data_IF_069205224450
#
_entry.id   IF_069205224450
#
_cell.length_a   1.000
_cell.length_b   1.000
_cell.length_c   1.000
_cell.angle_alpha   90.00
_cell.angle_beta   90.00
_cell.angle_gamma   90.00
#
_symmetry.space_group_name_H-M   'P 1'
#
loop_
_entity.id
_entity.type
_entity.pdbx_description
1 polymer ?
#
# COMPACT_ATOMS: atom_id res chain seq x y z
N UNK A 1 -27.04 -25.83 31.98
CA UNK A 1 -26.97 -26.01 33.33
C UNK A 1 -25.65 -25.50 33.74
N UNK A 2 -25.77 -24.66 34.78
CA UNK A 2 -24.31 -24.67 35.13
C UNK A 2 -23.58 -23.38 34.62
N UNK A 3 -23.15 -22.10 35.07
CA UNK A 3 -23.17 -20.87 35.01
C UNK A 3 -21.10 -21.68 36.46
N UNK A 4 -20.08 -20.94 35.35
CA UNK A 4 -19.68 -20.05 36.82
C UNK A 4 -18.78 -19.10 36.37
N UNK A 5 -19.05 -18.27 36.86
CA UNK A 5 -18.31 -16.78 37.11
C UNK A 5 -16.99 -17.17 37.59
N UNK A 6 -15.93 -16.46 36.89
CA UNK A 6 -14.80 -16.16 38.52
C UNK A 6 -14.24 -14.83 38.01
N UNK A 7 -14.37 -13.89 38.73
CA UNK A 7 -14.01 -12.22 38.64
C UNK A 7 -12.71 -12.56 39.18
N UNK A 8 -11.73 -11.90 39.17
CA UNK A 8 -10.62 -11.59 39.62
C UNK A 8 -10.15 -10.17 39.18
N UNK A 9 -10.05 -9.11 40.12
CA UNK A 9 -9.13 -7.73 39.67
C UNK A 9 -7.86 -7.99 40.61
N UNK A 10 -6.66 -7.49 39.92
CA UNK A 10 -5.70 -6.52 40.40
C UNK A 10 -4.94 -5.60 39.87
N UNK A 11 -4.97 -4.52 40.47
CA UNK A 11 -5.17 -3.09 40.17
C UNK A 11 -3.52 -2.89 39.94
N UNK A 12 -2.54 -2.35 39.48
CA UNK A 12 -1.06 -2.00 40.26
C UNK A 12 -0.84 -0.61 39.09
N UNK A 13 -1.06 0.74 39.88
CA UNK A 13 -0.67 1.37 39.78
C UNK A 13 1.17 1.48 39.90
N UNK A 14 1.68 1.98 38.68
CA UNK A 14 3.49 2.43 39.06
C UNK A 14 3.80 3.69 38.18
N UNK A 15 3.45 5.16 39.04
CA UNK A 15 3.77 6.15 38.31
C UNK A 15 5.63 5.93 38.59
N UNK A 16 5.78 6.66 37.43
CA UNK A 16 7.12 6.99 37.55
C UNK A 16 7.44 8.36 36.98
N UNK A 17 7.66 9.14 37.14
CA UNK A 17 7.79 11.16 37.12
C UNK A 17 9.51 10.76 37.29
N UNK A 18 10.23 10.82 35.76
CA UNK A 18 11.55 11.15 35.90
C UNK A 18 11.35 12.71 35.52
N UNK A 19 11.50 13.66 36.33
CA UNK A 19 11.85 15.20 35.71
C UNK A 19 13.72 15.14 36.15
N UNK A 20 13.92 15.66 34.81
CA UNK A 20 15.30 16.49 34.64
C UNK A 20 15.05 17.44 33.98
N UNK A 21 15.63 18.74 34.99
CA UNK A 21 15.89 20.14 35.00
C UNK A 21 17.43 20.56 34.27
N UNK A 22 17.46 20.79 33.36
CA UNK A 22 18.87 21.98 32.65
C UNK A 22 18.35 22.56 32.44
N UNK A 23 19.23 23.56 32.92
CA UNK A 23 19.05 25.27 32.68
C UNK A 23 19.78 25.64 32.25
N UNK A 24 20.43 26.34 31.01
CA UNK A 24 20.75 26.99 30.44
C UNK A 24 20.11 28.59 29.30
N UNK A 25 20.41 29.50 29.48
CA UNK A 25 20.06 30.97 28.98
C UNK A 25 20.98 31.31 27.69
N UNK A 26 19.56 32.17 26.90
CA UNK A 26 20.24 32.52 26.03
C UNK A 26 19.24 33.52 24.23
N UNK A 27 18.57 34.22 24.67
CA UNK A 27 18.37 35.16 24.01
C UNK A 27 17.34 34.54 22.69
N UNK A 28 16.03 35.11 22.52
CA UNK A 28 15.74 35.60 21.19
C UNK A 28 15.98 35.49 19.43
N UNK A 29 15.26 35.24 18.68
CA UNK A 29 14.59 36.17 17.81
C UNK A 29 13.73 35.30 16.92
N UNK A 30 12.27 35.50 17.01
CA UNK A 30 11.14 34.57 15.83
C UNK A 30 11.60 34.10 14.84
N UNK A 31 11.03 33.41 14.18
CA UNK A 31 10.39 33.24 13.06
C UNK A 31 9.29 32.04 13.11
N UNK A 32 8.32 32.06 13.11
CA UNK A 32 7.22 30.96 12.78
C UNK A 32 7.55 29.94 11.89
N UNK A 33 7.83 28.50 11.91
CA UNK A 33 7.91 27.90 11.37
C UNK A 33 7.04 26.38 11.75
N UNK A 34 5.51 26.73 11.10
CA UNK A 34 4.90 25.23 11.34
C UNK A 34 5.44 23.88 10.58
N UNK A 35 5.81 23.06 11.90
CA UNK A 35 5.83 22.24 11.92
C UNK A 35 5.57 21.32 11.00
N UNK A 36 6.05 21.29 9.70
CA UNK A 36 5.32 20.08 8.76
C UNK A 36 5.68 18.43 10.00
N UNK A 37 4.83 17.85 9.91
CA UNK A 37 4.76 16.53 10.47
C UNK A 37 5.05 16.08 9.20
N UNK A 38 6.52 15.76 8.83
CA UNK A 38 6.99 14.81 8.19
C UNK A 38 6.44 13.44 8.65
N UNK A 39 5.48 13.03 8.00
CA UNK A 39 5.14 11.38 8.50
C UNK A 39 6.30 11.14 7.02
N UNK A 40 7.10 10.60 7.86
CA UNK A 40 8.22 9.67 7.33
C UNK A 40 7.88 8.65 7.06
N UNK A 41 7.16 7.91 6.04
CA UNK A 41 7.07 6.36 6.26
C UNK A 41 8.13 6.38 5.02
N UNK A 42 8.92 5.97 5.58
CA UNK A 42 10.02 5.56 5.47
C UNK A 42 10.00 3.83 5.01
N UNK A 43 9.47 3.44 4.12
CA UNK A 43 9.69 2.10 3.57
C UNK A 43 10.84 1.52 3.38
N UNK A 44 11.70 0.58 4.73
CA UNK A 44 13.17 0.32 4.38
C UNK A 44 13.72 0.06 2.84
N UNK A 45 14.83 0.94 2.25
CA UNK A 45 15.20 0.56 0.85
C UNK A 45 14.25 0.86 -0.30
N UNK A 46 13.01 1.21 -0.32
CA UNK A 46 12.12 1.52 -1.76
C UNK A 46 11.64 2.62 -1.96
N UNK A 47 10.80 2.46 -2.93
CA UNK A 47 10.31 3.83 -3.64
C UNK A 47 9.41 4.68 -2.80
N UNK A 48 9.49 5.87 -2.70
CA UNK A 48 9.17 6.41 -2.19
C UNK A 48 7.31 6.64 -2.21
N UNK A 49 6.25 6.67 -1.50
CA UNK A 49 4.78 6.09 -1.87
C UNK A 49 4.70 7.30 -2.89
N UNK A 50 4.87 8.44 -3.02
CA UNK A 50 4.59 9.95 -3.66
C UNK A 50 4.50 9.14 -4.74
N UNK A 51 5.47 8.70 -4.95
CA UNK A 51 6.29 8.38 -6.66
C UNK A 51 5.35 7.25 -7.61
N UNK A 52 4.95 6.74 -6.20
CA UNK A 52 3.38 5.80 -6.84
C UNK A 52 2.15 5.99 -7.04
N UNK A 53 1.90 7.23 -6.75
CA UNK A 53 0.42 8.24 -6.35
C UNK A 53 0.23 7.94 -8.05
N UNK A 54 -0.99 7.28 -8.43
CA UNK A 54 -1.66 7.54 -9.72
C UNK A 54 -2.20 6.80 -10.05
N UNK A 55 -3.44 6.64 -10.78
CA UNK A 55 -3.92 5.55 -11.63
C UNK A 55 -3.29 4.86 -12.83
N UNK A 56 -2.92 3.84 -12.97
CA UNK A 56 -2.53 2.81 -13.67
C UNK A 56 -3.56 2.08 -14.83
N UNK A 57 -3.28 1.93 -15.68
CA UNK A 57 -4.54 0.98 -16.87
C UNK A 57 -3.88 0.35 -17.84
N UNK A 58 -4.01 -0.94 -17.88
CA UNK A 58 -3.62 -1.61 -19.12
C UNK A 58 -4.50 -3.14 -19.03
N UNK A 59 -4.02 -3.88 -20.09
CA UNK A 59 -5.02 -5.01 -19.95
C UNK A 59 -4.40 -6.48 -19.44
N UNK A 60 -4.25 -7.22 -18.78
CA UNK A 60 -3.75 -8.21 -17.85
C UNK A 60 -4.17 -9.49 -18.64
N UNK A 61 -3.09 -10.42 -19.05
CA UNK A 61 -3.93 -11.69 -19.75
C UNK A 61 -4.45 -12.24 -18.94
N UNK A 62 -5.51 -13.13 -19.39
CA UNK A 62 -6.42 -14.75 -18.42
C UNK A 62 -6.40 -15.68 -19.31
N UNK A 63 -6.79 -16.93 -18.38
CA UNK A 63 -6.85 -17.90 -19.07
C UNK A 63 -7.96 -18.42 -19.45
N UNK A 64 -8.94 -17.54 -19.37
CA UNK A 64 -10.99 -17.86 -19.68
C UNK A 64 -11.26 -17.29 -20.93
N UNK A 65 -10.29 -15.31 -20.80
CA UNK A 65 -11.14 -14.54 -21.56
C UNK A 65 -10.25 -14.32 -22.35
N UNK A 66 -10.17 -12.67 -23.13
CA UNK A 66 -9.09 -12.04 -24.41
C UNK A 66 -8.30 -11.58 -23.60
N UNK A 67 -8.89 -11.02 -22.32
CA UNK A 67 -7.83 -10.22 -21.27
C UNK A 67 -8.90 -9.18 -20.35
N UNK A 68 -8.60 -9.02 -19.34
CA UNK A 68 -9.02 -8.12 -18.29
C UNK A 68 -8.20 -6.84 -18.21
N UNK A 69 -9.15 -5.97 -18.47
CA UNK A 69 -8.83 -4.72 -18.35
C UNK A 69 -8.68 -4.21 -17.34
N UNK A 70 -8.11 -3.39 -16.41
CA UNK A 70 -7.08 -3.14 -15.20
C UNK A 70 -7.09 -1.49 -15.37
N UNK A 71 -7.48 -1.38 -13.88
CA UNK A 71 -7.32 0.41 -13.90
C UNK A 71 -7.14 0.15 -12.05
N UNK A 72 -6.01 0.10 -12.15
CA UNK A 72 -5.42 0.49 -10.66
C UNK A 72 -5.37 1.87 -10.02
N UNK A 73 -5.59 2.54 -9.02
CA UNK A 73 -5.43 3.44 -8.36
C UNK A 73 -4.58 3.14 -7.66
N UNK A 74 -3.43 3.97 -7.07
CA UNK A 74 -2.94 3.99 -6.10
C UNK A 74 -3.01 5.59 -5.05
N UNK A 75 -3.31 5.35 -4.01
CA UNK A 75 -3.40 6.84 -3.08
C UNK A 75 -2.15 6.86 -2.45
N UNK A 76 -1.91 8.37 -2.16
CA UNK A 76 -0.70 8.68 -1.00
C UNK A 76 -1.02 8.44 0.74
N UNK A 77 -2.12 7.92 0.99
CA UNK A 77 -2.90 7.22 2.27
C UNK A 77 -2.57 5.55 2.28
N UNK A 78 -1.83 5.36 0.93
CA UNK A 78 -1.81 3.60 1.11
C UNK A 78 -2.86 3.02 0.93
N UNK A 79 -3.75 3.49 0.35
CA UNK A 79 -5.25 3.32 0.04
C UNK A 79 -5.43 2.56 -1.70
N UNK A 80 -5.61 1.71 -2.34
CA UNK A 80 -6.10 1.27 -3.61
C UNK A 80 -7.55 1.32 -3.85
N UNK A 81 -7.62 1.32 -4.92
CA UNK A 81 -8.80 1.44 -5.42
C UNK A 81 -8.33 0.39 -6.97
N UNK A 82 -9.06 -0.60 -7.30
CA UNK A 82 -9.20 -1.51 -8.43
C UNK A 82 -10.08 -1.74 -8.96
N UNK A 83 -10.25 -1.30 -10.54
CA UNK A 83 -11.34 -2.29 -11.45
C UNK A 83 -10.95 -3.10 -12.34
N UNK A 84 -11.78 -4.10 -12.62
CA UNK A 84 -11.21 -4.95 -13.54
C UNK A 84 -12.50 -5.18 -14.33
N UNK A 85 -12.17 -5.21 -16.06
CA UNK A 85 -13.36 -5.84 -16.44
C UNK A 85 -12.83 -6.81 -17.32
N UNK A 86 -13.41 -8.12 -17.65
CA UNK A 86 -13.26 -9.29 -18.18
C UNK A 86 -13.81 -9.06 -19.51
N UNK A 87 -13.26 -9.00 -20.48
CA UNK A 87 -13.28 -8.47 -22.10
C UNK A 87 -14.35 -9.85 -22.27
N UNK A 88 -15.32 -9.75 -23.56
CA UNK A 88 -16.27 -10.49 -23.63
C UNK A 88 -17.09 -11.62 -22.51
N UNK A 89 -17.38 -11.16 -21.48
CA UNK A 89 -17.90 -11.51 -20.04
C UNK A 89 -18.80 -10.54 -20.16
N UNK A 90 -20.22 -10.81 -19.56
CA UNK A 90 -21.24 -10.21 -19.04
C UNK A 90 -21.09 -9.54 -17.70
N UNK A 91 -21.05 -10.76 -16.91
CA UNK A 91 -20.11 -10.96 -15.18
C UNK A 91 -18.88 -10.13 -14.80
N UNK A 92 -17.96 -9.86 -15.80
CA UNK A 92 -16.88 -9.99 -16.00
C UNK A 92 -15.94 -8.89 -15.10
N UNK A 93 -17.22 -7.73 -14.37
CA UNK A 93 -17.26 -6.24 -14.09
C UNK A 93 -16.93 -6.85 -12.43
N UNK A 94 -15.59 -6.55 -11.84
CA UNK A 94 -15.17 -6.77 -10.47
C UNK A 94 -14.47 -5.68 -9.87
N UNK A 95 -14.84 -4.62 -8.52
CA UNK A 95 -14.06 -3.78 -7.92
C UNK A 95 -13.62 -4.60 -6.70
N UNK A 96 -12.37 -3.70 -6.47
CA UNK A 96 -11.76 -3.89 -5.08
C UNK A 96 -10.94 -3.05 -4.56
N UNK A 97 -11.28 -2.56 -3.05
CA UNK A 97 -10.47 -1.36 -2.46
C UNK A 97 -9.94 -2.07 -0.93
N UNK A 98 -8.80 -1.45 -0.24
CA UNK A 98 -8.14 -1.50 0.34
C UNK A 98 -6.91 -1.32 1.00
N UNK A 99 -6.03 -1.45 1.08
CA UNK A 99 -4.42 -1.34 1.60
C UNK A 99 -3.25 -1.67 0.95
N UNK A 100 -2.68 -0.88 0.66
CA UNK A 100 -1.17 -1.71 -0.42
C UNK A 100 -0.46 -1.55 0.39
N UNK A 101 0.93 -2.20 0.33
CA UNK A 101 2.12 -2.44 1.40
C UNK A 101 2.96 -2.51 0.13
N UNK A 102 4.30 -1.25 0.49
CA UNK A 102 5.83 -1.35 -0.45
C UNK A 102 6.71 -2.26 0.37
N UNK A 103 7.10 -3.26 -0.46
CA UNK A 103 7.62 -4.38 0.05
C UNK A 103 9.52 -3.87 -0.46
N UNK A 104 10.26 -4.87 0.11
CA UNK A 104 11.51 -4.31 -0.68
C UNK A 104 11.67 -5.02 -2.04
N UNK A 105 12.69 -4.36 -2.48
CA UNK A 105 12.75 -4.62 -4.09
C UNK A 105 11.61 -3.41 -5.03
N UNK A 106 11.19 -2.52 -4.17
CA UNK A 106 9.95 -1.70 -4.86
C UNK A 106 8.71 -2.47 -5.39
N UNK A 107 8.70 -3.55 -5.00
CA UNK A 107 7.19 -4.06 -4.84
C UNK A 107 5.86 -3.62 -4.07
N UNK A 108 5.18 -3.71 -4.58
CA UNK A 108 3.89 -3.04 -4.55
C UNK A 108 2.90 -4.27 -4.23
N UNK A 109 2.57 -5.04 -3.07
CA UNK A 109 0.91 -5.90 -2.28
C UNK A 109 -0.07 -5.15 -2.23
N UNK A 110 -0.53 -5.81 -3.12
CA UNK A 110 -2.08 -5.33 -2.94
C UNK A 110 -3.02 -6.63 -2.55
N UNK A 111 -3.60 -6.86 -1.40
CA UNK A 111 -4.59 -7.65 -1.18
C UNK A 111 -6.04 -7.39 -1.33
N UNK A 112 -6.89 -8.19 -1.38
CA UNK A 112 -8.34 -8.01 -1.73
C UNK A 112 -9.04 -8.54 -0.24
N UNK A 113 -9.71 -7.64 0.50
CA UNK A 113 -10.26 -8.00 1.41
C UNK A 113 -11.47 -8.77 1.51
N UNK A 114 -12.12 -8.80 0.10
CA UNK A 114 -13.19 -9.83 0.05
C UNK A 114 -13.17 -11.38 -0.51
N UNK A 115 -11.94 -11.57 -0.40
CA UNK A 115 -11.12 -12.94 -0.74
C UNK A 115 -10.15 -12.86 -0.14
N UNK A 116 -8.90 -12.37 0.17
CA UNK A 116 -7.69 -12.76 0.51
C UNK A 116 -6.81 -12.19 -0.29
N UNK A 117 -7.24 -12.69 -1.75
CA UNK A 117 -6.06 -12.60 -2.96
C UNK A 117 -5.02 -11.72 -2.67
N UNK A 118 -3.75 -11.78 -3.02
CA UNK A 118 -2.74 -11.19 -3.18
C UNK A 118 -2.27 -10.80 -4.79
N UNK A 119 -2.01 -9.66 -4.69
CA UNK A 119 -1.66 -9.45 -6.05
C UNK A 119 -0.50 -8.23 -6.08
N UNK A 120 1.04 -8.62 -6.97
CA UNK A 120 2.08 -7.89 -6.87
C UNK A 120 2.33 -7.45 -7.98
N UNK A 121 2.74 -6.06 -7.71
CA UNK A 121 3.22 -5.19 -9.21
C UNK A 121 4.73 -4.10 -8.95
N UNK A 122 5.59 -4.25 -9.72
CA UNK A 122 7.08 -3.83 -9.49
C UNK A 122 6.58 -2.64 -10.36
N UNK A 123 7.67 -1.34 -9.65
CA UNK A 123 7.16 -0.39 -10.26
C UNK A 123 8.94 -0.58 -11.43
N UNK A 124 8.48 -0.17 -12.76
CA UNK A 124 9.26 -0.57 -14.13
C UNK A 124 9.94 0.60 -14.17
N UNK A 125 9.19 1.76 -14.47
CA UNK A 125 9.52 3.31 -14.67
C UNK A 125 8.35 4.19 -14.05
N UNK A 126 8.77 5.50 -14.21
CA UNK A 126 8.18 6.90 -13.78
C UNK A 126 6.53 7.12 -14.07
N UNK A 127 6.71 5.93 -14.93
CA UNK A 127 4.98 5.84 -16.04
C UNK A 127 4.61 4.76 -15.89
N UNK A 128 5.04 3.03 -15.52
CA UNK A 128 4.47 2.10 -15.48
C UNK A 128 5.04 1.76 -14.29
N UNK A 129 3.92 0.26 -14.49
CA UNK A 129 4.58 -0.72 -13.27
C UNK A 129 4.01 -2.03 -13.63
N UNK A 130 4.56 -3.25 -13.24
CA UNK A 130 4.59 -4.66 -13.99
C UNK A 130 3.65 -5.64 -13.11
N UNK A 131 3.10 -6.48 -12.90
CA UNK A 131 2.83 -7.56 -12.42
C UNK A 131 4.07 -8.62 -12.40
N UNK A 132 4.30 -9.21 -10.87
CA UNK A 132 5.17 -10.47 -10.72
C UNK A 132 4.59 -11.16 -9.76
N UNK A 133 5.72 -11.95 -9.32
CA UNK A 133 5.54 -12.80 -8.21
C UNK A 133 5.49 -11.84 -6.81
N UNK A 134 5.88 -12.49 -6.35
CA UNK A 134 5.54 -12.25 -4.07
C UNK A 134 7.72 -11.58 -3.88
N UNK A 135 8.06 -11.99 -4.67
CA UNK A 135 9.67 -11.89 -4.87
C UNK A 135 9.98 -10.98 -5.74
N UNK A 136 8.99 -10.48 -6.55
CA UNK A 136 9.63 -9.36 -7.40
C UNK A 136 10.06 -9.46 -8.97
N UNK A 137 10.17 -10.84 -9.03
CA UNK A 137 10.30 -11.58 -10.25
C UNK A 137 9.06 -11.25 -11.60
N UNK A 138 9.68 -10.60 -12.81
CA UNK A 138 8.74 -10.18 -13.72
C UNK A 138 8.87 -11.50 -14.68
N UNK A 139 7.61 -11.20 -15.49
CA UNK A 139 7.43 -12.42 -16.41
C UNK A 139 8.27 -12.52 -17.33
N UNK A 140 8.68 -13.38 -18.15
CA UNK A 140 9.57 -13.54 -19.44
C UNK A 140 9.13 -13.26 -20.76
N UNK A 141 9.77 -13.22 -21.44
CA UNK A 141 9.71 -13.36 -22.89
C UNK A 141 8.70 -12.39 -23.37
N UNK A 142 7.63 -12.72 -24.57
CA UNK A 142 7.28 -11.86 -24.80
C UNK A 142 5.97 -11.77 -24.01
N UNK A 143 5.42 -12.33 -23.69
CA UNK A 143 4.47 -11.78 -21.98
C UNK A 143 4.77 -10.90 -20.98
N UNK A 144 5.78 -10.61 -21.05
CA UNK A 144 6.01 -9.55 -20.30
C UNK A 144 5.39 -8.32 -20.69
N UNK A 145 5.21 -8.13 -21.64
CA UNK A 145 4.95 -6.73 -22.09
C UNK A 145 3.07 -6.97 -21.86
N UNK A 146 2.31 -7.62 -21.74
CA UNK A 146 1.18 -8.09 -21.48
C UNK A 146 0.84 -7.87 -20.19
N UNK A 147 1.58 -8.17 -19.17
CA UNK A 147 1.60 -7.86 -17.52
C UNK A 147 1.83 -6.31 -17.12
N UNK A 148 2.08 -5.13 -18.10
CA UNK A 148 2.56 -4.09 -17.89
C UNK A 148 1.12 -2.98 -17.71
N UNK A 149 0.95 -2.18 -16.69
CA UNK A 149 0.17 -1.49 -16.45
C UNK A 149 0.63 0.07 -16.56
N UNK A 150 -0.04 1.00 -17.46
CA UNK A 150 0.72 2.73 -17.97
C UNK A 150 -0.10 3.22 -16.66
N UNK A 151 0.14 4.62 -16.75
CA UNK A 151 0.06 5.83 -15.94
C UNK A 151 -0.90 6.53 -16.60
N UNK A 152 -2.15 6.74 -16.28
CA UNK A 152 -3.16 7.28 -16.75
C UNK A 152 -2.78 8.80 -16.92
N UNK A 153 -2.71 9.59 -17.62
CA UNK A 153 -2.20 11.13 -17.95
C UNK A 153 -3.48 11.87 -17.50
#
# INVERSE_FOLDING_TARGET
MKKKLVLMAAVVAALFVVSCNGKTTGNETGKDSLSVVENDSLAADGVAIESLVGTYEGTLPAADCPGIKTVLTLNADSTYQMQQDAIDRKDGHDEASGIFKVLANNVVEITRPSSGETSYYKVKDANSIIMTDSLGNEPEGEMAKLYVLTKKK
#
